data_IF_524266730749
#
_entry.id   IF_524266730749
#
_cell.length_a   1.000
_cell.length_b   1.000
_cell.length_c   1.000
_cell.angle_alpha   90.00
_cell.angle_beta   90.00
_cell.angle_gamma   90.00
#
_symmetry.space_group_name_H-M   'P 1'
#
loop_
_entity.id
_entity.type
_entity.pdbx_description
1 polymer ?
#
# COMPACT_ATOMS: atom_id res chain seq x y z
N UNK A 1 32.15 43.22 37.25
CA UNK A 1 32.49 42.57 36.13
C UNK A 1 31.94 41.41 35.81
N UNK A 2 30.16 40.98 35.83
CA UNK A 2 29.82 39.81 36.02
C UNK A 2 29.56 39.52 34.50
N UNK A 3 30.02 38.38 34.06
CA UNK A 3 30.03 37.37 32.52
C UNK A 3 28.99 36.21 33.32
N UNK A 4 27.25 37.20 32.89
CA UNK A 4 26.63 35.63 32.51
C UNK A 4 26.70 34.84 31.39
N UNK A 5 27.07 33.33 31.24
CA UNK A 5 27.49 32.52 30.55
C UNK A 5 26.22 32.05 30.33
N UNK A 6 25.47 32.59 29.25
CA UNK A 6 23.99 31.91 28.85
C UNK A 6 23.80 30.37 28.28
N UNK A 7 24.27 29.74 28.84
CA UNK A 7 24.35 28.28 28.07
C UNK A 7 22.78 28.09 27.47
N UNK A 8 22.64 28.02 25.91
CA UNK A 8 21.79 27.93 24.96
C UNK A 8 21.47 26.37 25.01
N UNK A 9 20.82 25.70 25.58
CA UNK A 9 20.51 24.21 25.92
C UNK A 9 19.48 24.40 24.33
N UNK A 10 20.61 23.61 23.45
CA UNK A 10 19.58 23.18 22.11
C UNK A 10 18.90 21.77 22.31
N UNK A 11 17.98 22.01 23.01
CA UNK A 11 17.26 20.82 23.00
C UNK A 11 17.03 20.03 21.20
N UNK A 12 17.81 19.13 21.02
CA UNK A 12 17.35 17.99 19.74
C UNK A 12 16.22 17.58 19.85
N UNK A 13 14.90 18.18 19.50
CA UNK A 13 13.85 17.42 19.35
C UNK A 13 14.14 16.15 18.22
N UNK A 14 14.78 15.12 18.46
CA UNK A 14 14.86 13.96 18.23
C UNK A 14 12.81 13.37 17.82
N UNK A 15 12.11 13.75 16.71
CA UNK A 15 11.24 13.73 16.30
C UNK A 15 11.14 12.04 15.66
N UNK A 16 11.46 11.40 16.74
CA UNK A 16 10.86 9.61 16.66
C UNK A 16 9.52 9.24 15.63
N UNK A 17 10.00 9.81 14.12
CA UNK A 17 9.48 9.22 13.29
C UNK A 17 8.14 7.49 13.48
N UNK A 18 7.20 7.69 13.69
CA UNK A 18 6.98 6.60 14.57
C UNK A 18 6.36 5.49 12.64
N UNK A 19 7.07 4.19 12.51
CA UNK A 19 6.86 3.97 11.56
C UNK A 19 5.21 3.43 11.82
N UNK A 20 4.69 2.60 10.97
CA UNK A 20 3.33 1.95 11.43
C UNK A 20 3.57 0.71 10.57
N UNK A 21 4.10 0.48 9.28
CA UNK A 21 4.28 -0.61 8.93
C UNK A 21 5.53 -0.77 7.73
N UNK A 22 6.02 -1.91 7.45
CA UNK A 22 6.89 -2.46 6.20
C UNK A 22 6.63 -2.52 5.34
N UNK A 23 7.44 -2.83 4.05
CA UNK A 23 7.00 -3.51 3.03
C UNK A 23 8.51 -4.25 2.56
N UNK A 24 7.74 -5.45 1.89
CA UNK A 24 8.43 -6.25 1.25
C UNK A 24 10.14 -6.02 0.54
N UNK A 25 10.33 -4.61 -0.16
CA UNK A 25 11.36 -3.97 -0.66
C UNK A 25 12.57 -3.76 0.85
N UNK A 26 11.87 -4.33 1.77
CA UNK A 26 12.87 -3.31 3.13
C UNK A 26 12.37 -2.00 3.21
N UNK A 27 11.78 -1.11 2.53
CA UNK A 27 11.14 0.39 2.75
C UNK A 27 10.04 0.64 4.39
N UNK A 28 9.50 1.63 4.68
CA UNK A 28 8.47 1.44 5.42
C UNK A 28 8.29 2.74 5.03
N UNK A 29 6.96 3.04 5.94
CA UNK A 29 5.94 3.88 5.97
C UNK A 29 5.20 4.53 7.02
N UNK A 30 3.93 5.32 7.19
CA UNK A 30 2.97 5.59 8.17
C UNK A 30 1.91 5.16 7.15
N UNK A 31 0.57 4.97 7.99
CA UNK A 31 -0.88 5.31 7.05
C UNK A 31 -1.15 6.88 7.04
N UNK A 32 -0.68 7.86 8.07
CA UNK A 32 -0.69 9.19 7.30
C UNK A 32 0.14 9.73 6.33
N UNK A 33 0.72 9.11 5.50
CA UNK A 33 1.53 9.65 4.77
C UNK A 33 0.85 8.93 3.02
N UNK A 34 -0.82 8.15 3.59
CA UNK A 34 -1.70 7.87 2.70
C UNK A 34 -2.93 9.04 2.59
N UNK A 35 -2.65 9.69 3.62
CA UNK A 35 -3.88 10.99 3.31
C UNK A 35 -3.72 11.50 2.22
N UNK A 36 -5.26 11.95 1.66
CA UNK A 36 -5.21 12.50 0.11
C UNK A 36 -5.13 11.50 -0.90
N UNK A 37 -4.84 10.57 -1.13
CA UNK A 37 -4.32 9.79 -1.86
C UNK A 37 -5.89 8.60 -1.89
N UNK A 38 -5.81 7.94 -3.06
CA UNK A 38 -6.78 6.87 -3.76
C UNK A 38 -5.54 5.79 -2.78
N UNK A 39 -6.12 4.82 -2.59
CA UNK A 39 -5.27 3.76 -2.24
C UNK A 39 -5.91 2.47 -2.13
N UNK A 40 -5.62 1.33 -3.23
CA UNK A 40 -5.75 -0.10 -3.85
C UNK A 40 -4.99 -1.27 -3.35
N UNK A 41 -6.00 -1.31 -2.59
CA UNK A 41 -5.15 -2.82 -1.36
C UNK A 41 -5.70 -3.97 -1.97
N UNK A 42 -4.96 -4.80 -2.77
CA UNK A 42 -4.92 -5.86 -3.74
C UNK A 42 -4.64 -6.96 -2.36
N UNK A 43 -5.41 -8.33 -2.57
CA UNK A 43 -5.44 -9.60 -1.71
C UNK A 43 -4.79 -10.37 -2.64
N UNK A 44 -3.69 -11.22 -2.52
CA UNK A 44 -3.17 -12.08 -3.49
C UNK A 44 -2.90 -13.05 -2.88
N UNK A 45 -2.11 -14.36 -3.66
CA UNK A 45 -1.41 -15.42 -2.78
C UNK A 45 -1.23 -16.15 -4.57
N UNK A 46 -0.51 -17.41 -4.21
CA UNK A 46 0.76 -18.24 -5.19
C UNK A 46 -0.81 -19.17 -6.14
N UNK A 47 -1.43 -19.83 -5.13
CA UNK A 47 -1.99 -20.44 -5.43
C UNK A 47 -3.55 -20.07 -6.38
N UNK A 48 -3.75 -18.45 -6.31
CA UNK A 48 -4.83 -18.02 -7.16
C UNK A 48 -4.50 -17.50 -8.27
N UNK A 49 -5.32 -18.68 -9.19
CA UNK A 49 -5.14 -18.91 -10.34
C UNK A 49 -5.49 -16.95 -11.30
N UNK A 50 -6.41 -16.87 -10.44
CA UNK A 50 -7.64 -15.42 -10.93
C UNK A 50 -6.47 -14.21 -10.87
N UNK A 51 -5.48 -14.60 -9.55
CA UNK A 51 -4.94 -13.43 -9.37
C UNK A 51 -3.59 -12.76 -10.05
N UNK A 52 -3.27 -13.97 -10.58
CA UNK A 52 -2.08 -14.11 -11.96
C UNK A 52 -2.42 -13.26 -13.28
N UNK A 53 -3.83 -13.29 -13.72
CA UNK A 53 -4.53 -12.33 -14.81
C UNK A 53 -4.78 -10.76 -14.15
N UNK A 54 -4.85 -10.86 -12.61
CA UNK A 54 -4.81 -8.98 -12.16
C UNK A 54 -3.66 -8.72 -12.45
N UNK A 55 -2.17 -9.35 -11.54
CA UNK A 55 -1.08 -8.75 -11.50
C UNK A 55 -0.56 -7.75 -12.58
N UNK A 56 -0.47 -8.29 -14.14
CA UNK A 56 -0.33 -7.22 -14.95
C UNK A 56 -0.81 -5.61 -14.60
N UNK A 57 -2.60 -5.85 -14.80
CA UNK A 57 -3.33 -4.88 -14.54
C UNK A 57 -3.24 -3.62 -13.59
N UNK A 58 -2.52 -4.30 -12.41
CA UNK A 58 -2.24 -3.51 -11.39
C UNK A 58 -0.61 -2.90 -11.10
N UNK A 59 0.21 -3.72 -11.95
CA UNK A 59 1.57 -3.32 -12.46
C UNK A 59 1.41 -2.31 -13.47
N UNK A 60 0.64 -2.21 -14.59
CA UNK A 60 0.40 -1.22 -15.18
C UNK A 60 -0.17 0.07 -14.54
N UNK A 61 -1.04 -0.44 -13.49
CA UNK A 61 -1.60 0.90 -12.68
C UNK A 61 -0.89 2.01 -11.96
N UNK A 62 -0.07 0.73 -10.75
CA UNK A 62 1.11 1.62 -10.30
C UNK A 62 2.41 2.02 -11.12
N UNK A 63 2.52 1.75 -12.51
CA UNK A 63 3.31 2.55 -13.06
C UNK A 63 2.88 3.96 -13.39
N UNK A 64 1.92 3.51 -13.44
CA UNK A 64 1.25 5.34 -14.55
C UNK A 64 0.16 5.69 -13.75
N UNK A 65 0.33 5.44 -12.72
CA UNK A 65 -0.62 6.01 -11.61
C UNK A 65 -0.17 7.53 -11.44
N UNK A 66 -1.00 8.67 -11.27
CA UNK A 66 -0.83 9.88 -10.91
C UNK A 66 -0.43 9.93 -9.66
N UNK A 67 0.40 10.82 -8.93
CA UNK A 67 0.78 10.83 -7.62
C UNK A 67 -0.27 10.72 -5.89
N UNK A 68 -1.51 10.51 -6.95
CA UNK A 68 -2.37 10.66 -6.02
C UNK A 68 -2.60 9.15 -5.46
N UNK A 69 -2.16 8.42 -6.44
CA UNK A 69 -2.70 6.83 -6.65
C UNK A 69 -1.73 5.74 -5.90
N UNK A 70 -2.10 4.97 -5.13
CA UNK A 70 -0.97 3.92 -4.05
C UNK A 70 -1.98 2.68 -4.72
N UNK A 71 -1.14 1.74 -5.32
CA UNK A 71 -1.09 0.75 -5.41
C UNK A 71 -0.34 -0.59 -4.57
N UNK A 72 -1.01 -1.29 -3.58
CA UNK A 72 -0.42 -2.07 -2.67
C UNK A 72 -0.97 -3.51 -2.53
N UNK A 73 0.02 -4.21 -2.51
CA UNK A 73 -0.23 -5.95 -2.05
C UNK A 73 0.05 -6.43 -1.09
N UNK A 74 -1.07 -6.91 -0.29
CA UNK A 74 -1.14 -8.21 0.92
C UNK A 74 -1.17 -9.63 -0.01
N UNK A 75 -0.14 -9.88 0.86
CA UNK A 75 -0.15 -11.55 0.54
C UNK A 75 -1.04 -12.54 1.31
N UNK A 76 -1.67 -12.87 1.13
CA UNK A 76 -2.88 -13.87 1.75
C UNK A 76 -2.30 -14.58 2.52
N UNK A 77 -1.22 -15.28 2.42
CA UNK A 77 -0.74 -16.45 3.07
C UNK A 77 0.41 -15.61 4.35
N UNK A 78 0.67 -14.13 4.40
CA UNK A 78 1.62 -13.70 5.54
C UNK A 78 2.85 -14.43 5.41
N UNK A 79 3.24 -14.67 3.93
CA UNK A 79 4.68 -14.57 3.97
C UNK A 79 5.08 -13.63 4.16
N UNK A 80 6.70 -13.52 4.60
CA UNK A 80 7.36 -12.74 5.23
C UNK A 80 9.45 -12.78 4.73
N UNK A 81 9.90 -12.16 4.63
CA UNK A 81 11.30 -12.14 4.49
C UNK A 81 11.78 -12.78 2.72
N UNK A 82 12.25 -13.63 2.70
CA UNK A 82 13.04 -13.99 1.74
C UNK A 82 11.88 -14.99 0.69
N UNK A 83 10.91 -15.96 1.83
CA UNK A 83 9.96 -16.65 1.05
C UNK A 83 8.52 -15.54 0.41
N UNK A 84 8.55 -14.43 0.84
CA UNK A 84 7.84 -13.63 0.24
C UNK A 84 8.35 -12.66 -0.62
N UNK A 85 9.35 -12.44 -0.54
CA UNK A 85 10.80 -11.95 -1.68
C UNK A 85 10.52 -12.57 -3.29
N UNK A 86 11.09 -14.17 -2.89
CA UNK A 86 10.92 -15.12 -4.16
C UNK A 86 9.39 -14.98 -4.85
N UNK A 87 8.33 -15.35 -3.97
CA UNK A 87 7.61 -15.42 -4.55
C UNK A 87 7.14 -14.01 -4.96
N UNK A 88 7.19 -12.97 -4.73
CA UNK A 88 7.10 -11.40 -5.43
C UNK A 88 7.28 -11.69 -6.81
N UNK A 89 8.75 -12.21 -6.66
CA UNK A 89 9.68 -12.29 -7.82
C UNK A 89 8.67 -13.30 -9.35
N UNK A 90 8.53 -14.57 -8.20
CA UNK A 90 8.06 -15.38 -9.69
C UNK A 90 6.41 -15.41 -10.04
N UNK A 91 5.63 -14.08 -9.02
CA UNK A 91 4.56 -13.69 -9.62
C UNK A 91 4.30 -12.39 -10.29
N UNK A 92 5.66 -11.74 -10.61
CA UNK A 92 6.19 -10.50 -11.68
C UNK A 92 4.96 -9.54 -11.02
N UNK A 93 5.35 -9.59 -9.88
CA UNK A 93 4.93 -7.82 -8.93
C UNK A 93 5.31 -7.25 -8.92
N UNK A 94 4.93 -5.69 -9.47
CA UNK A 94 6.33 -4.72 -9.80
C UNK A 94 5.67 -3.75 -8.76
N UNK A 95 4.27 -3.63 -7.97
CA UNK A 95 3.86 -2.53 -7.17
C UNK A 95 4.01 -2.91 -5.73
N UNK A 96 4.25 -2.08 -4.73
CA UNK A 96 4.59 -2.49 -3.57
C UNK A 96 3.99 -3.39 -2.78
N UNK A 97 4.50 -4.15 -1.95
CA UNK A 97 4.03 -5.08 -1.33
C UNK A 97 4.06 -5.35 0.22
N UNK A 98 2.69 -5.01 0.79
CA UNK A 98 3.13 -4.47 2.62
C UNK A 98 3.50 -6.00 3.04
N UNK A 99 4.01 -5.41 4.56
CA UNK A 99 4.29 -6.99 5.52
C UNK A 99 3.12 -6.90 6.54
N UNK A 100 2.54 -6.38 6.50
CA UNK A 100 1.07 -6.38 7.65
C UNK A 100 -0.14 -6.06 6.97
N UNK A 101 -0.94 -6.56 7.10
CA UNK A 101 -2.24 -6.33 6.87
C UNK A 101 -2.86 -4.66 7.39
N UNK A 102 -3.18 -3.81 6.13
CA UNK A 102 -3.82 -3.00 6.72
C UNK A 102 -5.56 -3.07 6.90
N UNK A 103 -5.93 -3.83 7.31
CA UNK A 103 -7.42 -3.59 7.71
C UNK A 103 -8.00 -3.72 8.61
N UNK A 104 -7.46 -3.84 9.72
CA UNK A 104 -7.21 -3.55 11.33
C UNK A 104 -7.55 -1.70 10.74
N UNK A 105 -6.45 -1.12 10.61
CA UNK A 105 -6.01 0.36 10.16
C UNK A 105 -7.73 0.87 9.80
N UNK A 106 -8.27 0.63 8.23
CA UNK A 106 -9.82 0.83 7.54
C UNK A 106 -10.34 0.51 8.47
N UNK A 107 -10.74 -0.51 9.53
CA UNK A 107 -12.21 -1.04 9.99
C UNK A 107 -12.63 -1.73 8.57
N UNK A 108 -12.35 -2.51 8.16
CA UNK A 108 -12.42 -4.02 6.84
C UNK A 108 -12.46 -4.67 7.56
N UNK A 109 -12.83 -5.73 7.11
CA UNK A 109 -12.81 -7.24 7.42
C UNK A 109 -12.12 -7.97 6.56
N UNK A 110 -11.36 -9.06 7.19
CA UNK A 110 -10.11 -10.02 5.95
C UNK A 110 -11.11 -10.59 4.69
N UNK A 111 -11.03 -10.38 3.75
CA UNK A 111 -11.12 -11.05 2.38
C UNK A 111 -11.31 -12.58 2.96
N UNK A 112 -12.85 -13.02 2.07
CA UNK A 112 -12.67 -14.83 2.13
C UNK A 112 -12.32 -15.31 0.94
N UNK A 113 -12.50 -14.44 -0.40
CA UNK A 113 -12.20 -15.17 -1.83
C UNK A 113 -11.20 -14.33 -2.11
N UNK A 114 -10.47 -14.95 -3.03
CA UNK A 114 -9.11 -14.29 -3.83
C UNK A 114 -9.70 -14.10 -5.53
N UNK A 115 -8.84 -12.70 -6.29
CA UNK A 115 -8.29 -11.82 -5.70
C UNK A 115 -9.50 -10.84 -5.24
N UNK A 116 -9.63 -10.37 -3.99
CA UNK A 116 -9.95 -9.09 -3.54
C UNK A 116 -9.18 -7.86 -3.62
N UNK A 117 -10.06 -6.61 -3.89
CA UNK A 117 -9.57 -5.60 -4.13
C UNK A 117 -10.51 -4.56 -3.07
N UNK A 118 -9.66 -3.42 -2.26
CA UNK A 118 -10.04 -2.74 -1.58
C UNK A 118 -9.56 -1.13 -2.07
N UNK A 119 -10.69 -0.33 -2.13
CA UNK A 119 -10.38 1.03 -2.48
C UNK A 119 -10.62 1.49 -1.18
N UNK A 120 -9.84 2.35 -1.01
CA UNK A 120 -9.59 3.25 -0.06
C UNK A 120 -9.51 4.97 -0.85
N UNK A 121 -10.63 5.61 -0.18
CA UNK A 121 -10.56 6.96 -0.82
C UNK A 121 -9.39 8.20 0.04
N UNK A 122 -9.63 9.27 -0.69
CA UNK A 122 -8.41 10.60 0.38
C UNK A 122 -9.02 10.94 0.93
N UNK A 123 -9.99 10.79 1.72
CA UNK A 123 -10.47 10.73 3.19
C UNK A 123 -9.99 9.58 4.30
N UNK A 124 -9.32 8.60 3.71
CA UNK A 124 -8.76 7.36 4.36
C UNK A 124 -10.58 6.48 4.36
N UNK A 125 -11.51 6.36 3.85
CA UNK A 125 -12.87 5.65 3.92
C UNK A 125 -12.37 4.55 2.81
N UNK A 126 -12.60 3.49 3.20
CA UNK A 126 -13.04 2.40 2.60
C UNK A 126 -14.26 2.74 1.88
N UNK A 127 -14.22 2.79 0.26
CA UNK A 127 -15.15 3.59 -0.89
C UNK A 127 -15.88 2.18 -1.55
N UNK A 128 -14.89 0.90 -1.76
CA UNK A 128 -15.75 -0.45 -2.53
C UNK A 128 -14.65 -1.56 -2.01
N UNK A 129 -15.25 -2.56 -2.03
CA UNK A 129 -14.36 -3.94 -1.94
C UNK A 129 -15.13 -4.28 -3.11
N UNK A 130 -14.12 -5.26 -3.61
CA UNK A 130 -14.41 -5.67 -5.30
C UNK A 130 -13.50 -7.16 -5.52
N UNK A 131 -14.47 -8.21 -5.11
CA UNK A 131 -14.12 -9.51 -5.41
C UNK A 131 -14.02 -9.77 -6.99
N UNK A 132 -12.88 -10.81 -7.47
CA UNK A 132 -12.77 -11.25 -8.84
C UNK A 132 -11.76 -10.07 -9.41
N UNK A 133 -10.93 -10.68 -10.47
CA UNK A 133 -10.01 -9.59 -11.17
C UNK A 133 -10.63 -8.36 -11.16
N UNK A 134 -9.74 -7.38 -11.54
CA UNK A 134 -10.33 -6.10 -11.82
C UNK A 134 -9.20 -5.78 -13.09
N UNK A 135 -9.48 -4.70 -13.91
CA UNK A 135 -8.74 -4.55 -14.82
C UNK A 135 -7.84 -2.52 -14.52
N UNK A 136 -7.15 -2.12 -14.93
CA UNK A 136 -6.41 -1.20 -14.72
C UNK A 136 -7.57 0.01 -14.93
N UNK A 137 -8.48 -0.17 -16.13
CA UNK A 137 -9.13 0.70 -16.39
C UNK A 137 -10.76 0.88 -15.49
N UNK A 138 -11.09 -0.39 -15.20
CA UNK A 138 -12.13 -0.37 -14.46
C UNK A 138 -11.93 0.54 -12.76
N UNK A 139 -10.62 -0.13 -12.58
CA UNK A 139 -10.14 0.87 -11.27
C UNK A 139 -9.89 2.50 -11.50
N UNK A 140 -9.09 2.18 -12.47
CA UNK A 140 -9.58 4.13 -12.54
C UNK A 140 -10.89 4.91 -12.81
N UNK A 141 -11.92 4.01 -13.62
CA UNK A 141 -12.64 4.35 -13.67
C UNK A 141 -13.96 4.87 -12.08
N UNK A 142 -13.32 4.10 -11.57
CA UNK A 142 -14.09 3.84 -10.12
C UNK A 142 -13.34 4.83 -9.06
N UNK A 143 -12.23 5.37 -9.38
CA UNK A 143 -11.84 6.21 -8.69
C UNK A 143 -11.37 7.99 -9.42
N UNK A 144 -12.43 8.18 -10.47
CA UNK A 144 -12.56 9.55 -11.39
C UNK A 144 -11.36 9.48 -11.43
N UNK A 145 -9.93 8.97 -11.55
CA UNK A 145 -8.72 9.55 -12.58
C UNK A 145 -8.84 9.16 -13.72
N UNK A 146 -7.96 10.15 -14.59
CA UNK A 146 -8.27 9.90 -15.84
C UNK A 146 -6.70 9.12 -16.15
N UNK A 147 -7.32 7.83 -17.07
CA UNK A 147 -6.26 6.96 -17.52
C UNK A 147 -5.15 7.62 -18.24
N UNK A 148 -3.80 7.19 -18.07
CA UNK A 148 -3.08 7.88 -19.02
C UNK A 148 -3.23 7.82 -20.24
N UNK A 149 -3.38 8.36 -21.45
CA UNK A 149 -3.46 7.83 -22.61
C UNK A 149 -2.16 7.13 -23.34
#
# INVERSE_FOLDING_TARGET
MNRAFALFALLLLASCSRVDFGYADGTSGRFTDWSGRWVVINYWAEWCAPCRYEIPELNELAADAPADVLVVGVNYDGLVGEDLAQLIERMDIEFTVMLVDPRTHFAYDRPSVLPTTVLIDPDGRVKETLVGPQTRDALAQRMSISAPM
#
